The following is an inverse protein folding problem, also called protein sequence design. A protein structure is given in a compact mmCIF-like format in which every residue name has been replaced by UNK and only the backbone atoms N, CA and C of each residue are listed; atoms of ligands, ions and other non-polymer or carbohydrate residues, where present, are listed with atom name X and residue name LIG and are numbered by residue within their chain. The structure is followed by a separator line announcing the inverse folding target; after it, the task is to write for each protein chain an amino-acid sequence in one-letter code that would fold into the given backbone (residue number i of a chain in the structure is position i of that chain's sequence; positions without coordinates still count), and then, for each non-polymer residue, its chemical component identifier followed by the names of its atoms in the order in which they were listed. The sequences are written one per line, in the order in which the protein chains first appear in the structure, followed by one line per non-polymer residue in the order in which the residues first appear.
data_IF_605820397921
#
_entry.id   IF_605820397921
#
_cell.length_a   1.000
_cell.length_b   1.000
_cell.length_c   1.000
_cell.angle_alpha   90.00
_cell.angle_beta   90.00
_cell.angle_gamma   90.00
#
_symmetry.space_group_name_H-M   'P 1'
#
loop_
_entity.id
_entity.type
_entity.pdbx_description
1 polymer ?
#
# COMPACT_ATOMS: atom_id res chain seq x y z
N UNK A 1 -2.40 23.88 6.94
CA UNK A 1 -2.93 22.66 5.94
C UNK A 1 -2.68 21.49 6.48
N UNK A 2 -4.45 20.61 6.47
CA UNK A 2 -3.64 18.77 6.54
C UNK A 2 -3.04 18.81 5.06
N UNK A 3 -1.82 18.42 5.19
CA UNK A 3 -0.83 17.49 4.26
C UNK A 3 -1.53 16.53 3.48
N UNK A 4 -1.45 15.50 4.83
CA UNK A 4 -1.33 14.06 4.49
C UNK A 4 -2.77 13.85 3.29
N UNK A 5 -4.10 14.62 3.86
CA UNK A 5 -5.34 14.30 2.85
C UNK A 5 -4.62 14.47 1.27
N UNK A 6 -3.96 15.67 1.12
CA UNK A 6 -3.68 16.03 -0.30
C UNK A 6 -2.41 15.34 -0.89
N UNK A 7 -2.12 14.80 0.13
CA UNK A 7 -0.66 13.76 -0.37
C UNK A 7 -1.41 12.43 -0.67
N UNK A 8 -2.10 11.89 -0.32
CA UNK A 8 -2.85 10.51 -0.26
C UNK A 8 -3.45 10.49 -1.46
N UNK A 9 -4.01 11.30 -1.82
CA UNK A 9 -4.72 11.77 -3.41
C UNK A 9 -3.65 11.20 -4.68
N UNK A 10 -2.21 11.29 -4.15
CA UNK A 10 -1.20 11.20 -5.28
C UNK A 10 -1.20 9.03 -5.58
N UNK A 11 -1.59 8.79 -4.62
CA UNK A 11 -1.40 7.26 -4.38
C UNK A 11 -2.24 6.84 -5.42
N UNK A 12 -3.41 6.29 -5.96
CA UNK A 12 -3.91 6.08 -7.24
C UNK A 12 -3.27 6.57 -8.44
N UNK A 13 -2.48 7.77 -8.50
CA UNK A 13 -1.71 8.21 -9.49
C UNK A 13 -0.58 7.70 -9.85
N UNK A 14 -0.25 7.79 -8.48
CA UNK A 14 1.43 7.16 -9.31
C UNK A 14 1.12 5.78 -8.98
N UNK A 15 0.23 5.05 -8.73
CA UNK A 15 -0.20 3.75 -8.61
C UNK A 15 -0.45 3.40 -10.42
N UNK A 16 -1.21 3.75 -10.76
CA UNK A 16 -1.48 4.00 -12.30
C UNK A 16 -0.04 4.44 -13.62
N UNK A 17 0.47 4.75 -13.01
CA UNK A 17 1.85 5.27 -13.69
C UNK A 17 2.67 4.20 -13.43
N UNK A 18 2.79 3.90 -12.56
CA UNK A 18 3.62 2.45 -12.24
C UNK A 18 3.51 1.25 -12.96
N UNK A 19 2.31 1.06 -12.86
CA UNK A 19 0.99 0.10 -14.03
C UNK A 19 1.55 0.42 -15.57
N UNK A 20 1.54 1.72 -15.39
CA UNK A 20 1.90 1.76 -17.02
C UNK A 20 3.31 1.41 -17.90
N UNK A 21 4.46 1.60 -16.74
CA UNK A 21 5.97 1.20 -17.02
C UNK A 21 5.80 -0.32 -16.76
N UNK A 22 5.05 -1.28 -15.81
CA UNK A 22 5.15 -2.35 -15.60
C UNK A 22 4.77 -3.11 -17.46
N UNK A 23 3.28 -2.57 -17.63
CA UNK A 23 2.58 -3.26 -18.74
C UNK A 23 2.43 -2.95 -20.15
N UNK A 24 2.48 -1.34 -20.30
CA UNK A 24 3.08 -0.83 -21.35
C UNK A 24 4.39 -0.59 -22.21
N UNK A 25 4.85 0.04 -21.37
CA UNK A 25 6.28 0.36 -21.91
C UNK A 25 7.09 -1.44 -21.30
N UNK A 26 7.15 -1.70 -20.58
CA UNK A 26 7.81 -3.03 -20.38
C UNK A 26 6.31 -4.08 -20.06
N UNK A 27 6.89 -5.89 -20.47
CA UNK A 27 6.03 -6.54 -20.09
C UNK A 27 6.67 -7.25 -19.08
N UNK A 28 5.86 -6.72 -17.50
CA UNK A 28 6.41 -7.37 -16.61
C UNK A 28 5.65 -8.70 -16.31
N UNK A 29 4.96 -9.10 -16.77
CA UNK A 29 3.99 -10.54 -16.65
C UNK A 29 5.49 -11.24 -18.03
N UNK A 30 5.87 -11.22 -18.49
CA UNK A 30 6.81 -12.34 -19.12
C UNK A 30 8.19 -11.98 -18.36
N UNK A 31 8.47 -11.40 -17.72
CA UNK A 31 9.47 -11.14 -16.65
C UNK A 31 9.22 -11.61 -15.57
N UNK A 32 7.57 -11.85 -14.69
CA UNK A 32 7.20 -12.46 -13.40
C UNK A 32 7.44 -14.09 -13.81
N UNK A 33 7.08 -14.24 -15.01
CA UNK A 33 6.64 -16.13 -15.49
C UNK A 33 8.41 -16.72 -15.82
N UNK A 34 9.39 -15.51 -16.00
CA UNK A 34 10.61 -16.02 -16.13
C UNK A 34 11.11 -16.85 -14.55
N UNK A 35 10.98 -16.44 -13.93
CA UNK A 35 11.11 -16.54 -12.27
C UNK A 35 10.24 -17.03 -11.28
N UNK A 36 8.73 -17.04 -11.58
CA UNK A 36 8.06 -17.01 -10.40
C UNK A 36 6.60 -17.66 -11.12
N UNK A 37 6.17 -18.27 -10.34
CA UNK A 37 5.19 -19.53 -10.46
C UNK A 37 3.50 -18.71 -11.08
N UNK A 38 2.93 -18.96 -11.81
CA UNK A 38 1.97 -18.25 -12.03
C UNK A 38 0.86 -18.63 -11.75
N UNK A 39 0.62 -17.76 -10.13
CA UNK A 39 -0.61 -18.14 -9.38
C UNK A 39 -1.94 -16.92 -9.15
N UNK A 40 -1.64 -16.13 -10.16
CA UNK A 40 -2.55 -15.16 -10.12
C UNK A 40 -4.03 -14.97 -11.50
N UNK A 41 -4.78 -15.71 -11.19
CA UNK A 41 -5.56 -15.79 -11.97
C UNK A 41 -6.54 -14.46 -12.86
N UNK A 42 -6.30 -12.96 -12.29
CA UNK A 42 -6.54 -12.05 -12.78
C UNK A 42 -5.68 -11.24 -13.99
N UNK A 43 -6.55 -10.67 -14.60
CA UNK A 43 -5.71 -10.09 -15.88
C UNK A 43 -5.05 -8.71 -15.41
N UNK A 44 -4.17 -8.19 -16.18
CA UNK A 44 -3.28 -7.40 -15.67
C UNK A 44 -4.05 -6.22 -15.13
N UNK A 45 -5.27 -5.85 -16.50
CA UNK A 45 -6.12 -4.69 -15.89
C UNK A 45 -7.43 -4.92 -14.63
N UNK A 46 -7.80 -5.63 -15.11
CA UNK A 46 -8.67 -6.60 -13.55
C UNK A 46 -7.55 -5.92 -12.07
N UNK A 47 -6.41 -6.23 -12.24
CA UNK A 47 -5.58 -6.35 -11.10
C UNK A 47 -5.66 -4.62 -10.89
N UNK A 48 -5.42 -3.58 -11.85
CA UNK A 48 -5.49 -1.97 -12.43
C UNK A 48 -6.19 -1.76 -11.06
N UNK A 49 -7.49 -2.09 -11.80
CA UNK A 49 -8.80 -1.74 -11.65
C UNK A 49 -9.42 -1.89 -10.50
N UNK A 50 -9.01 -3.31 -10.09
CA UNK A 50 -9.76 -3.62 -8.00
C UNK A 50 -8.80 -2.74 -7.19
N UNK A 51 -7.27 -2.64 -7.43
CA UNK A 51 -6.29 -2.21 -6.58
C UNK A 51 -6.70 -0.97 -6.41
N UNK A 52 -7.03 -0.15 -7.65
CA UNK A 52 -7.36 1.28 -7.71
C UNK A 52 -8.12 1.70 -7.07
N UNK A 53 -9.77 0.96 -7.33
CA UNK A 53 -11.07 1.00 -7.00
C UNK A 53 -10.36 1.05 -5.63
N UNK A 54 -10.22 0.18 -4.66
CA UNK A 54 -10.28 0.07 -3.55
C UNK A 54 -9.18 1.07 -2.90
N UNK A 55 -8.00 1.45 -3.20
CA UNK A 55 -7.51 2.69 -2.78
C UNK A 55 -7.92 4.06 -2.63
N UNK A 56 -9.01 4.06 -3.91
CA UNK A 56 -9.79 5.40 -4.20
C UNK A 56 -11.35 4.95 -3.15
N UNK A 57 -11.46 4.28 -2.59
CA UNK A 57 -12.60 3.70 -1.38
C UNK A 57 -12.08 3.94 -0.47
N UNK A 58 -10.89 3.61 0.39
CA UNK A 58 -9.76 3.32 1.51
C UNK A 58 -10.14 4.88 1.45
N UNK A 59 -9.29 6.00 0.58
CA UNK A 59 -9.32 7.51 0.68
C UNK A 59 -10.36 7.96 1.01
N UNK A 60 -11.25 8.21 0.28
CA UNK A 60 -12.93 8.40 0.43
C UNK A 60 -13.09 8.21 1.56
N UNK A 61 -13.25 7.09 2.07
CA UNK A 61 -13.24 6.78 3.55
C UNK A 61 -12.74 7.82 4.42
N UNK A 62 -11.05 7.95 4.51
CA UNK A 62 -10.58 8.50 5.49
C UNK A 62 -10.86 10.21 5.38
N UNK A 63 -11.20 10.43 3.89
CA UNK A 63 -12.16 11.85 3.52
C UNK A 63 -13.14 12.31 4.57
N UNK A 64 -13.86 11.22 4.56
CA UNK A 64 -14.84 11.57 5.78
C UNK A 64 -14.90 11.59 6.93
N UNK A 65 -14.50 10.05 7.30
CA UNK A 65 -13.49 9.93 9.03
C UNK A 65 -12.92 10.76 9.09
N UNK A 66 -11.90 11.47 8.77
CA UNK A 66 -10.93 12.11 9.13
C UNK A 66 -10.39 11.72 10.83
N UNK A 67 -10.13 10.16 11.20
CA UNK A 67 -9.84 9.55 12.05
C UNK A 67 -8.44 8.67 12.34
N UNK A 68 -7.72 8.37 13.33
CA UNK A 68 -6.50 7.44 13.21
C UNK A 68 -6.74 5.97 12.22
N UNK A 69 -7.91 5.53 12.88
CA UNK A 69 -7.91 4.09 11.97
C UNK A 69 -7.90 4.25 10.51
N UNK A 70 -8.58 5.43 10.21
CA UNK A 70 -9.04 5.37 8.80
C UNK A 70 -7.65 5.40 7.69
N UNK A 71 -7.13 6.55 8.45
CA UNK A 71 -5.38 6.94 7.93
C UNK A 71 -4.22 5.89 8.03
N UNK A 72 -4.81 4.84 8.73
CA UNK A 72 -4.22 3.79 9.53
C UNK A 72 -4.36 2.72 7.85
N UNK A 73 -5.53 2.76 7.72
CA UNK A 73 -5.95 1.80 6.27
C UNK A 73 -5.67 2.44 5.42
N UNK A 74 -5.29 3.23 4.85
CA UNK A 74 -4.75 4.18 4.37
C UNK A 74 -3.74 3.86 3.90
N UNK A 75 -2.70 4.06 4.67
CA UNK A 75 -1.06 3.62 4.95
C UNK A 75 -0.96 2.29 4.94
N UNK A 76 -1.71 1.63 5.34
CA UNK A 76 -1.41 0.09 5.08
C UNK A 76 -1.90 -0.64 3.78
N UNK A 77 -2.62 0.04 2.56
CA UNK A 77 -2.79 0.15 1.55
C UNK A 77 -1.69 0.48 0.53
N UNK A 78 -1.14 1.65 1.20
CA UNK A 78 0.00 1.95 0.21
C UNK A 78 0.99 1.54 0.76
N UNK A 79 1.90 0.85 1.82
CA UNK A 79 2.71 -0.18 2.44
C UNK A 79 2.83 -1.18 1.09
N UNK A 80 1.37 -1.85 1.33
CA UNK A 80 0.94 -2.86 0.66
C UNK A 80 1.48 -3.23 -1.08
N UNK A 81 0.45 -1.73 -2.17
CA UNK A 81 0.61 -1.89 -2.74
C UNK A 81 1.71 -0.99 -3.42
N UNK A 82 2.60 -0.61 -2.64
CA UNK A 82 2.97 0.36 -3.69
C UNK A 82 4.65 0.32 -2.89
N UNK A 83 4.80 0.64 -1.21
CA UNK A 83 6.44 0.22 -0.72
C UNK A 83 6.98 -0.93 -1.09
N UNK A 84 6.04 -2.24 -0.66
CA UNK A 84 6.57 -3.73 -0.53
C UNK A 84 7.15 -3.83 -1.91
N UNK A 85 6.18 -3.41 -2.86
CA UNK A 85 6.32 -3.91 -4.24
C UNK A 85 7.46 -2.95 -4.82
N UNK A 86 8.15 -1.51 -4.60
CA UNK A 86 8.87 -1.30 -4.82
C UNK A 86 10.24 -1.87 -4.62
N UNK A 87 9.94 -2.22 -2.88
CA UNK A 87 11.43 -3.38 -2.44
C UNK A 87 10.93 -4.46 -3.53
N UNK A 88 9.98 -5.28 -3.76
CA UNK A 88 10.00 -6.46 -4.53
C UNK A 88 10.54 -5.93 -5.79
N UNK A 89 10.14 -5.15 -6.78
CA UNK A 89 11.60 -4.83 -7.76
C UNK A 89 12.92 -4.09 -7.54
N UNK A 90 13.03 -3.75 -6.96
CA UNK A 90 14.39 -3.24 -6.47
C UNK A 90 15.14 -4.65 -5.85
N UNK A 91 14.45 -5.61 -4.88
CA UNK A 91 15.55 -6.69 -4.84
C UNK A 91 15.45 -7.86 -5.90
N UNK A 92 14.60 -7.91 -6.31
CA UNK A 92 14.41 -8.98 -7.37
C UNK A 92 15.09 -8.60 -8.81
N UNK A 93 15.68 -7.24 -9.20
CA UNK A 93 16.16 -6.51 -10.14
C UNK A 93 17.93 -6.95 -9.63
N UNK A 94 17.87 -6.66 -8.39
CA UNK A 94 19.82 -7.40 -8.08
C UNK A 94 19.83 -8.81 -8.24
N UNK A 95 18.76 -9.63 -7.19
CA UNK A 95 18.97 -11.19 -7.22
C UNK A 95 18.94 -11.81 -8.27
N UNK A 96 18.07 -11.69 -9.31
CA UNK A 96 18.03 -12.01 -10.85
C UNK A 96 19.15 -11.15 -11.84
N UNK A 97 20.18 -10.33 -11.58
CA UNK A 97 20.43 -9.13 -12.66
C UNK A 97 20.09 -9.35 -13.32
N UNK A 98 18.73 -9.17 -13.38
CA UNK A 98 17.76 -8.84 -14.78
C UNK A 98 16.86 -7.53 -14.06
N UNK A 99 16.54 -6.62 -15.40
CA UNK A 99 16.01 -5.39 -15.09
C UNK A 99 14.57 -5.99 -14.60
N UNK A 100 13.65 -5.59 -13.70
CA UNK A 100 12.25 -5.88 -13.03
C UNK A 100 11.56 -4.54 -13.85
N UNK A 101 10.98 -5.05 -14.43
CA UNK A 101 10.01 -3.50 -15.35
C UNK A 101 9.31 -3.12 -14.04
N UNK A 102 8.89 -1.77 -13.78
CA UNK A 102 8.46 -1.40 -12.80
C UNK A 102 9.51 -0.61 -11.70
N UNK A 103 10.61 -1.00 -12.02
CA UNK A 103 11.56 -0.52 -10.73
C UNK A 103 11.93 1.21 -10.66
N UNK A 104 12.25 1.49 -12.03
CA UNK A 104 12.01 3.08 -11.99
C UNK A 104 10.69 3.80 -11.33
N UNK A 105 9.93 3.44 -11.63
CA UNK A 105 8.66 4.60 -10.79
C UNK A 105 8.33 4.04 -9.30
N UNK A 106 9.37 2.57 -9.57
CA UNK A 106 9.22 2.40 -7.70
C UNK A 106 10.12 3.35 -6.76
N UNK A 107 11.20 3.92 -7.87
CA UNK A 107 12.41 4.21 -6.94
C UNK A 107 11.68 5.77 -7.07
N UNK A 108 11.46 6.58 -8.46
CA UNK A 108 11.43 7.70 -8.53
C UNK A 108 9.91 8.70 -8.36
N UNK A 109 9.11 6.93 -7.76
CA UNK A 109 7.42 7.80 -7.00
C UNK A 109 7.52 7.34 -6.31
N UNK A 110 7.36 5.45 -5.91
CA UNK A 110 6.65 5.33 -4.74
C UNK A 110 7.60 5.31 -3.36
N UNK A 111 8.55 5.53 -3.34
CA UNK A 111 9.55 5.72 -2.20
C UNK A 111 9.23 6.99 -1.94
N UNK A 112 9.48 8.21 -2.77
CA UNK A 112 9.83 9.47 -2.55
C UNK A 112 8.21 10.09 -1.97
N UNK A 113 7.11 9.73 -2.52
CA UNK A 113 5.58 10.02 -2.07
C UNK A 113 5.26 9.43 -0.94
N UNK A 114 5.15 7.72 -0.90
CA UNK A 114 4.68 7.74 0.59
C UNK A 114 5.92 7.84 1.37
N UNK A 115 7.26 8.26 1.63
CA UNK A 115 8.22 8.79 2.37
C UNK A 115 7.00 10.23 3.15
N UNK A 116 6.90 10.94 2.15
CA UNK A 116 6.29 12.71 2.20
C UNK A 116 4.74 12.32 3.17
N UNK A 117 4.37 11.07 2.61
CA UNK A 117 2.85 10.92 2.78
C UNK A 117 3.01 10.11 4.69
N UNK A 118 3.90 9.64 4.79
CA UNK A 118 4.00 8.79 6.00
C UNK A 118 4.65 9.96 7.43
N UNK A 119 5.73 11.06 6.62
CA UNK A 119 5.92 11.95 7.55
C UNK A 119 4.77 13.40 7.53
N UNK A 120 3.67 12.89 6.78
CA UNK A 120 2.69 14.20 7.42
C UNK A 120 1.42 13.00 8.44
N UNK A 121 1.36 12.00 7.90
CA UNK A 121 0.76 11.16 9.00
C UNK A 121 1.06 11.82 10.10
N UNK A 122 2.61 11.49 10.46
CA UNK A 122 3.58 11.63 11.94
C UNK A 122 2.80 13.27 12.21
N UNK A 123 3.16 13.95 11.55
CA UNK A 123 3.18 15.52 12.02
C UNK A 123 1.84 15.93 11.79
N UNK A 124 0.66 15.11 11.54
CA UNK A 124 -0.76 15.45 11.48
C UNK A 124 -1.13 14.40 12.95
N UNK A 125 -0.71 13.42 13.89
CA UNK A 125 -0.95 13.19 15.30
C UNK A 125 -1.86 11.59 14.23
N UNK A 126 -1.19 11.17 12.80
CA UNK A 126 -2.00 9.71 12.61
C UNK A 126 -1.51 8.34 12.77
N UNK A 127 0.01 9.13 13.11
CA UNK A 127 0.79 7.93 13.24
C UNK A 127 1.62 8.75 14.44
N UNK A 128 1.74 7.81 15.93
CA UNK A 128 2.05 8.28 17.54
C UNK A 128 3.83 7.89 17.66
N UNK A 129 3.89 6.79 16.53
CA UNK A 129 5.22 6.29 17.30
C UNK A 129 5.69 5.68 15.66
N UNK A 130 7.20 5.25 15.58
CA UNK A 130 7.62 4.27 14.74
C UNK A 130 7.47 2.72 15.19
N UNK A 131 7.25 2.73 16.03
CA UNK A 131 6.59 1.18 16.46
C UNK A 131 5.24 1.18 15.65
N UNK A 132 4.38 2.38 15.38
CA UNK A 132 2.89 2.20 14.66
C UNK A 132 3.48 1.77 13.16
N UNK A 133 4.44 2.46 12.89
CA UNK A 133 4.41 2.76 11.39
C UNK A 133 5.05 1.16 11.15
N UNK A 134 6.29 0.61 12.11
CA UNK A 134 6.55 -0.72 11.86
C UNK A 134 5.62 -2.02 11.87
N UNK A 135 4.93 -1.98 12.97
CA UNK A 135 3.62 -2.77 12.61
C UNK A 135 2.91 -2.90 11.75
N UNK A 136 2.26 -1.61 11.05
CA UNK A 136 1.29 -1.49 10.20
C UNK A 136 2.42 -2.55 8.50
N UNK A 137 4.16 -1.95 8.88
CA UNK A 137 4.43 -2.47 7.93
C UNK A 137 4.35 -3.88 7.73
N UNK A 138 4.87 -4.51 9.20
CA UNK A 138 5.16 -5.50 8.93
C UNK A 138 3.68 -6.33 8.29
N UNK A 139 2.51 -5.86 9.09
CA UNK A 139 0.77 -6.63 8.59
C UNK A 139 1.01 -6.38 6.79
N UNK A 140 1.21 -4.96 6.33
CA UNK A 140 1.68 -5.09 5.05
C UNK A 140 2.27 -6.05 4.33
N UNK A 141 3.53 -6.45 5.37
CA UNK A 141 4.47 -7.12 3.95
C UNK A 141 4.10 -8.40 4.86
N UNK A 142 3.48 -9.41 5.54
CA UNK A 142 2.56 -10.40 5.78
C UNK A 142 2.01 -10.41 4.23
N UNK A 143 0.97 -9.50 4.55
CA UNK A 143 -0.44 -9.54 3.38
C UNK A 143 -0.01 -9.74 2.08
N UNK A 144 1.24 -8.97 1.68
CA UNK A 144 1.98 -8.86 0.39
C UNK A 144 2.75 -10.36 0.13
N UNK A 145 3.32 -10.56 0.96
CA UNK A 145 3.75 -11.88 1.04
C UNK A 145 2.95 -12.99 0.14
N UNK A 146 2.13 -12.91 1.35
CA UNK A 146 0.76 -14.00 1.37
C UNK A 146 -0.40 -13.62 -0.20
N UNK A 147 -0.07 -12.75 -0.47
CA UNK A 147 -0.77 -12.23 -1.80
C UNK A 147 0.54 -13.11 -3.31
N UNK A 148 1.47 -12.81 -3.32
CA UNK A 148 2.66 -13.72 -3.83
C UNK A 148 2.76 -15.14 -4.14
N UNK A 149 2.14 -15.86 -2.52
CA UNK A 149 2.34 -17.22 -2.54
C UNK A 149 1.70 -17.65 -3.21
N UNK A 150 0.02 -17.03 -2.92
CA UNK A 150 -1.43 -18.07 -2.75
C UNK A 150 -2.79 -17.18 -3.66
N UNK A 151 -1.69 -15.73 -4.29
CA UNK A 151 -2.90 -15.00 -5.13
C UNK A 151 -4.06 -14.13 -4.46
N UNK A 152 -4.66 -13.59 -5.15
CA UNK A 152 -5.73 -13.06 -5.31
C UNK A 152 -6.72 -12.87 -3.63
N UNK A 153 -7.25 -14.03 -3.72
CA UNK A 153 -7.74 -14.80 -2.54
C UNK A 153 -7.67 -13.58 -1.21
N UNK A 154 -6.17 -13.66 -0.62
CA UNK A 154 -6.00 -12.50 0.60
C UNK A 154 -6.66 -11.21 0.54
N UNK A 155 -6.66 -10.57 -0.61
CA UNK A 155 -7.38 -9.61 -0.54
C UNK A 155 -8.76 -9.50 0.10
N UNK A 156 -9.69 -10.38 -0.17
CA UNK A 156 -11.29 -10.85 0.43
C UNK A 156 -10.73 -10.83 1.85
N UNK A 157 -9.46 -11.77 2.20
CA UNK A 157 -9.77 -11.98 3.74
C UNK A 157 -9.24 -10.59 4.32
N UNK A 158 -8.17 -10.09 3.53
CA UNK A 158 -7.79 -8.75 3.96
C UNK A 158 -8.96 -7.59 4.34
N UNK A 159 -9.50 -7.30 3.22
CA UNK A 159 -11.17 -6.42 3.92
C UNK A 159 -11.97 -7.08 4.89
N UNK A 160 -12.20 -8.56 5.02
CA UNK A 160 -12.97 -8.40 6.20
C UNK A 160 -12.29 -8.27 7.15
N UNK A 161 -11.41 -8.28 7.78
CA UNK A 161 -10.34 -7.95 8.47
C UNK A 161 -10.32 -6.47 8.99
N UNK A 162 -9.95 -5.72 7.90
CA UNK A 162 -9.89 -4.15 7.79
C UNK A 162 -10.75 -3.74 8.91
N UNK A 163 -12.59 -3.55 8.98
CA UNK A 163 -13.06 -3.09 9.79
C UNK A 163 -12.63 -3.23 11.54
N UNK A 164 -12.30 -4.77 11.91
CA UNK A 164 -12.23 -4.62 13.11
C UNK A 164 -11.00 -4.33 13.62
N UNK A 165 -9.80 -4.35 12.52
CA UNK A 165 -8.55 -3.29 13.24
C UNK A 165 -9.09 -1.77 12.99
N UNK A 166 -10.12 -1.32 12.20
CA UNK A 166 -10.31 0.21 12.14
C UNK A 166 -11.28 0.63 13.76
N UNK A 167 -12.25 -0.37 13.98
CA UNK A 167 -12.70 -0.20 15.21
C UNK A 167 -11.39 -0.18 16.39
N UNK A 168 -11.04 -0.89 16.53
CA UNK A 168 -9.26 -1.32 17.31
C UNK A 168 -9.07 -0.30 17.51
N UNK A 169 -8.18 0.02 16.50
CA UNK A 169 -7.01 1.51 16.47
C UNK A 169 -7.81 2.41 17.44
N UNK A 170 -9.27 2.77 16.42
CA UNK A 170 -9.99 3.97 17.04
C UNK A 170 -10.60 4.23 18.76
N UNK A 171 -11.15 2.66 19.02
CA UNK A 171 -11.31 2.22 20.66
C UNK A 171 -9.98 2.78 21.31
N UNK A 172 -8.47 2.28 21.06
CA UNK A 172 -7.44 2.34 21.48
C UNK A 172 -6.82 3.83 21.97
N UNK A 173 -7.15 4.66 20.22
CA UNK A 173 -6.83 6.02 20.55
C UNK A 173 -7.45 6.89 21.34
N UNK A 174 -8.99 6.56 21.39
CA UNK A 174 -10.00 6.87 22.36
C UNK A 174 -9.78 6.69 24.04
N UNK A 175 -8.77 5.66 24.31
CA UNK A 175 -9.10 5.46 25.71
C UNK A 175 -7.37 5.84 26.32
N UNK A 176 -6.93 6.49 25.16
CA UNK A 176 -5.28 7.67 25.17
C UNK A 176 -5.52 8.48 25.69
N UNK A 177 -6.25 9.44 24.77
CA UNK A 177 -6.98 10.58 24.72
C UNK A 177 -7.43 10.83 26.62
N UNK A 178 -8.61 9.56 26.74
CA UNK A 178 -9.31 9.80 28.06
C UNK A 178 -8.55 9.66 28.95
N UNK A 179 -6.90 9.45 29.18
CA UNK A 179 -6.18 9.23 30.05
C UNK A 179 -5.05 10.13 30.88
N UNK A 180 -5.25 11.01 29.31
CA UNK A 180 -4.73 12.04 29.28
C UNK A 180 -5.08 13.59 30.01
N UNK A 181 -6.64 13.56 29.85
CA UNK A 181 -7.76 14.38 30.42
C UNK A 181 -7.64 14.25 31.95
#
# INVERSE_FOLDING_TARGET
MKEFKNLIILGPLIYALHHFEEHIIFNFREWRLKYFLDNNTLSTEEVLLRLTALLLIVIIIHIIKNNKGSAHIVMFFLMTTQVLNAFFHIFFSFYFVDFSPGVITAIILYLPVNYLIFRAAFLEGYLGSILELLLLFIAAAVVFTLFELIGPIVIGYTLILMPLYYIAVNRLNDRIIKKQT
#
